data_IF_841364184766
#
_entry.id   IF_841364184766
#
_cell.length_a   1.000
_cell.length_b   1.000
_cell.length_c   1.000
_cell.angle_alpha   90.00
_cell.angle_beta   90.00
_cell.angle_gamma   90.00
#
_symmetry.space_group_name_H-M   'P 1'
#
loop_
_entity.id
_entity.type
_entity.pdbx_description
1 polymer ?
#
# COMPACT_ATOMS: atom_id res chain seq x y z
N UNK A 1 -27.19 2.39 -6.14
CA UNK A 1 -26.47 3.08 -5.57
C UNK A 1 -25.02 3.56 -6.13
N UNK A 2 -24.63 4.61 -6.95
CA UNK A 2 -23.36 4.99 -7.67
C UNK A 2 -22.32 4.70 -6.93
N UNK A 3 -21.48 3.81 -6.63
CA UNK A 3 -19.93 3.40 -5.64
C UNK A 3 -18.69 4.71 -6.36
N UNK A 4 -19.37 5.57 -7.34
CA UNK A 4 -18.55 6.61 -7.63
C UNK A 4 -18.91 8.32 -7.60
N UNK A 5 -20.04 8.29 -7.04
CA UNK A 5 -20.50 9.64 -6.39
C UNK A 5 -19.96 10.48 -5.39
N UNK A 6 -18.93 11.46 -5.94
CA UNK A 6 -17.99 12.28 -4.91
C UNK A 6 -18.79 12.43 -4.31
N UNK A 7 -20.15 12.93 -3.97
CA UNK A 7 -20.85 13.22 -2.61
C UNK A 7 -21.29 12.17 -1.50
N UNK A 8 -21.08 11.03 -2.17
CA UNK A 8 -21.77 9.71 -1.77
C UNK A 8 -20.53 9.28 -0.54
N UNK A 9 -21.03 9.49 0.79
CA UNK A 9 -19.39 9.33 1.89
C UNK A 9 -18.92 8.12 2.21
N UNK A 10 -20.09 6.74 1.72
CA UNK A 10 -19.56 5.42 1.22
C UNK A 10 -18.49 5.62 0.38
N UNK A 11 -18.10 6.13 -0.19
CA UNK A 11 -17.26 6.00 -1.46
C UNK A 11 -16.15 6.42 -0.90
N UNK A 12 -15.72 7.73 0.17
CA UNK A 12 -14.91 7.97 0.94
C UNK A 12 -14.20 6.98 1.74
N UNK A 13 -15.34 6.59 2.62
CA UNK A 13 -15.10 5.48 3.44
C UNK A 13 -14.33 4.09 2.69
N UNK A 14 -15.32 3.90 1.99
CA UNK A 14 -13.87 2.81 0.71
C UNK A 14 -12.47 2.96 0.45
N UNK A 15 -12.75 4.24 0.35
CA UNK A 15 -11.05 4.69 -0.02
C UNK A 15 -10.23 4.64 1.21
N UNK A 16 -10.66 5.01 2.36
CA UNK A 16 -9.74 4.95 3.54
C UNK A 16 -9.55 4.20 4.01
N UNK A 17 -10.28 2.58 4.12
CA UNK A 17 -10.08 1.66 4.27
C UNK A 17 -8.37 0.99 3.79
N UNK A 18 -8.50 0.83 2.75
CA UNK A 18 -6.68 0.35 2.12
C UNK A 18 -5.61 1.55 2.42
N UNK A 19 -6.45 3.12 2.47
CA UNK A 19 -4.99 3.70 3.68
C UNK A 19 -5.06 3.98 4.50
N UNK A 20 -5.77 3.44 5.53
CA UNK A 20 -5.47 2.99 7.17
C UNK A 20 -5.21 1.68 7.01
N UNK A 21 -5.21 0.65 6.38
CA UNK A 21 -4.57 -0.49 6.29
C UNK A 21 -3.02 -0.59 5.91
N UNK A 22 -2.92 0.35 4.84
CA UNK A 22 -1.42 0.54 4.76
C UNK A 22 -0.68 0.80 5.95
N UNK A 23 -1.04 2.07 6.34
CA UNK A 23 -0.58 2.72 7.58
C UNK A 23 -0.28 1.70 8.63
N UNK A 24 -1.40 0.56 8.98
CA UNK A 24 -1.44 -0.06 9.95
C UNK A 24 -0.78 -0.98 9.94
N UNK A 25 -0.61 -1.32 8.59
CA UNK A 25 0.51 -2.91 8.41
C UNK A 25 2.05 -2.18 8.79
N UNK A 26 2.03 -0.96 7.99
CA UNK A 26 3.11 -0.75 8.66
C UNK A 26 3.74 -0.32 9.86
N UNK A 27 3.00 -0.30 10.62
CA UNK A 27 3.26 0.00 11.92
C UNK A 27 3.30 -1.31 12.68
N UNK A 28 2.94 -2.18 12.08
CA UNK A 28 2.83 -3.64 12.56
C UNK A 28 4.06 -4.20 12.21
N UNK A 29 4.41 -3.84 11.05
CA UNK A 29 6.23 -4.52 10.54
C UNK A 29 6.96 -4.15 11.74
N UNK A 30 7.00 -3.07 12.28
CA UNK A 30 7.79 -2.87 13.45
C UNK A 30 7.23 -3.49 14.78
N UNK A 31 6.46 -3.36 14.62
CA UNK A 31 5.98 -4.05 16.54
C UNK A 31 6.01 -5.69 16.28
N UNK A 32 5.89 -6.20 15.19
CA UNK A 32 6.23 -7.85 14.89
C UNK A 32 7.41 -8.15 14.39
N UNK A 33 8.52 -7.21 14.14
CA UNK A 33 9.65 -7.34 14.07
C UNK A 33 9.53 -8.19 12.57
N UNK A 34 8.60 -7.82 11.33
CA UNK A 34 8.07 -8.34 10.55
C UNK A 34 7.72 -9.57 10.44
N UNK A 35 6.90 -10.35 11.84
CA UNK A 35 6.28 -11.26 11.50
C UNK A 35 5.05 -11.02 11.28
N UNK A 36 3.86 -10.06 10.65
CA UNK A 36 3.28 -9.96 9.82
C UNK A 36 2.96 -10.20 8.70
N UNK A 37 4.55 -10.63 8.18
CA UNK A 37 5.16 -9.96 6.40
C UNK A 37 4.57 -12.05 6.24
N UNK A 38 3.84 -12.14 5.00
CA UNK A 38 3.48 -13.20 4.91
C UNK A 38 4.51 -13.99 4.33
N UNK A 39 5.01 -15.33 4.84
CA UNK A 39 6.26 -16.33 4.78
C UNK A 39 7.64 -15.69 5.31
N UNK A 40 7.48 -14.68 6.33
CA UNK A 40 8.58 -13.87 7.08
C UNK A 40 8.70 -14.89 8.10
N UNK A 41 7.32 -14.86 8.96
CA UNK A 41 7.21 -15.87 9.72
C UNK A 41 7.28 -17.39 9.73
N UNK A 42 7.06 -18.01 9.29
CA UNK A 42 7.62 -19.35 8.74
C UNK A 42 9.19 -19.64 8.41
N UNK A 43 9.84 -18.76 8.23
CA UNK A 43 11.36 -19.01 7.42
C UNK A 43 11.90 -18.75 8.54
N UNK A 44 13.43 -19.60 8.39
CA UNK A 44 13.86 -20.03 9.67
C UNK A 44 14.84 -18.44 9.85
N UNK A 45 15.10 -18.53 11.40
CA UNK A 45 15.42 -18.11 12.06
C UNK A 45 17.27 -17.02 11.58
N UNK A 46 17.81 -17.87 10.81
CA UNK A 46 19.10 -17.00 10.49
C UNK A 46 18.96 -16.14 9.32
N UNK A 47 17.81 -16.75 8.40
CA UNK A 47 17.24 -16.15 6.99
C UNK A 47 16.94 -14.98 7.52
N UNK A 48 16.17 -14.85 8.72
CA UNK A 48 15.55 -13.67 8.95
C UNK A 48 16.27 -12.31 9.47
N UNK A 49 16.87 -12.88 10.20
CA UNK A 49 18.56 -11.53 10.57
C UNK A 49 18.76 -11.90 9.52
N UNK A 50 19.38 -12.22 8.52
CA UNK A 50 20.26 -11.85 7.77
C UNK A 50 19.01 -10.81 6.67
N UNK A 51 17.61 -10.89 6.46
CA UNK A 51 17.27 -10.28 5.64
C UNK A 51 16.91 -9.23 6.54
N UNK A 52 16.79 -9.17 7.85
CA UNK A 52 16.84 -7.70 8.59
C UNK A 52 17.82 -7.17 8.63
N UNK A 53 19.10 -7.57 9.17
CA UNK A 53 20.63 -7.05 8.42
C UNK A 53 20.52 -6.35 7.54
N UNK A 54 20.33 -6.88 6.13
CA UNK A 54 20.02 -6.06 4.27
C UNK A 54 19.09 -5.01 4.74
N UNK A 55 18.52 -4.79 5.56
CA UNK A 55 17.26 -4.07 5.73
C UNK A 55 16.40 -4.08 5.26
N UNK A 56 15.87 -5.59 4.76
CA UNK A 56 14.46 -5.93 4.27
C UNK A 56 13.30 -4.93 4.88
N UNK A 57 13.04 -4.95 6.22
CA UNK A 57 11.85 -4.49 6.95
C UNK A 57 11.39 -2.72 6.80
N UNK A 58 12.56 -2.44 5.83
CA UNK A 58 12.84 -1.01 6.18
C UNK A 58 12.67 -0.54 4.69
N UNK A 59 12.73 -1.45 3.56
CA UNK A 59 12.43 -1.43 2.08
C UNK A 59 10.68 -2.11 2.06
N UNK A 60 10.21 -3.00 2.88
CA UNK A 60 9.12 -3.38 2.69
C UNK A 60 7.83 -1.77 3.08
N UNK A 61 8.42 -1.38 4.58
CA UNK A 61 7.72 -0.57 4.56
C UNK A 61 7.69 1.13 3.69
N UNK A 62 8.64 1.26 3.41
CA UNK A 62 8.75 2.39 2.15
C UNK A 62 7.90 1.97 1.19
N UNK A 63 7.84 0.91 0.57
CA UNK A 63 7.13 -0.12 -0.75
C UNK A 63 5.62 0.47 -0.11
N UNK A 64 5.27 -0.56 1.16
CA UNK A 64 3.88 0.00 1.65
C UNK A 64 3.56 1.57 1.06
N UNK A 65 4.42 2.37 1.88
CA UNK A 65 4.07 3.80 2.17
C UNK A 65 3.87 4.06 0.42
N UNK A 66 4.75 3.98 -0.63
CA UNK A 66 4.56 4.49 -1.63
C UNK A 66 3.53 3.77 -2.38
N UNK A 67 3.22 2.83 -2.40
CA UNK A 67 1.80 2.03 -2.93
C UNK A 67 0.76 3.05 -2.40
N UNK A 68 0.08 3.56 -1.09
CA UNK A 68 -0.59 4.30 -0.26
C UNK A 68 -0.94 5.65 -1.26
N UNK A 69 0.12 6.39 -1.81
CA UNK A 69 0.46 7.60 -2.09
C UNK A 69 -0.77 7.83 -3.62
N UNK A 70 -0.76 7.14 -4.48
CA UNK A 70 -2.22 7.23 -5.48
C UNK A 70 -3.41 7.37 -4.83
N UNK A 71 -3.66 6.40 -3.93
CA UNK A 71 -5.11 6.33 -2.79
C UNK A 71 -5.07 6.95 -2.50
N UNK A 72 -4.10 8.31 -1.32
CA UNK A 72 -4.21 9.51 -0.80
C UNK A 72 -4.57 10.75 -1.42
N UNK A 73 -3.97 10.56 -2.83
CA UNK A 73 -4.57 11.43 -3.78
C UNK A 73 -5.70 11.24 -4.57
N UNK A 74 -6.54 9.82 -4.90
CA UNK A 74 -7.86 9.65 -4.75
C UNK A 74 -8.89 10.11 -3.84
N UNK A 75 -8.58 9.93 -2.47
CA UNK A 75 -9.58 10.36 -1.18
C UNK A 75 -9.46 11.84 -1.27
N UNK A 76 -8.09 12.51 -1.31
CA UNK A 76 -8.20 13.70 -1.70
C UNK A 76 -9.01 14.76 -2.48
N UNK A 77 -8.99 13.72 -3.70
CA UNK A 77 -9.34 14.67 -5.16
C UNK A 77 -11.44 14.28 -4.98
N UNK A 78 -11.62 13.50 -4.02
CA UNK A 78 -13.13 13.54 -3.61
C UNK A 78 -13.52 14.46 -2.67
N UNK A 79 -12.82 15.47 -2.93
CA UNK A 79 -13.44 16.96 -1.99
C UNK A 79 -13.85 17.80 -2.62
N UNK A 80 -12.52 17.95 -3.90
CA UNK A 80 -12.98 18.44 -4.81
C UNK A 80 -13.32 18.58 -6.23
N UNK A 81 -13.16 17.46 -6.65
CA UNK A 81 -14.00 16.93 -7.86
C UNK A 81 -15.06 16.57 -7.75
N UNK A 82 -16.19 17.52 -8.49
CA UNK A 82 -17.71 17.00 -8.34
C UNK A 82 -17.91 16.33 -9.97
N UNK A 83 -17.18 16.54 -11.15
CA UNK A 83 -17.10 16.16 -12.37
C UNK A 83 -17.33 14.00 -11.95
N UNK A 84 -18.25 13.39 -11.69
CA UNK A 84 -18.11 11.49 -11.52
C UNK A 84 -17.43 11.47 -12.79
N UNK A 85 -17.38 11.47 -14.14
CA UNK A 85 -16.61 10.87 -14.64
C UNK A 85 -14.59 10.78 -14.55
N UNK A 86 -14.62 12.32 -14.31
CA UNK A 86 -13.24 12.28 -13.61
C UNK A 86 -12.75 12.14 -12.61
N UNK A 87 -13.51 11.78 -11.86
CA UNK A 87 -13.96 11.30 -10.20
C UNK A 87 -13.19 9.49 -10.51
N UNK A 88 -13.76 9.05 -11.35
CA UNK A 88 -13.74 7.71 -11.63
C UNK A 88 -12.42 7.03 -12.54
N UNK A 89 -12.44 8.04 -13.42
CA UNK A 89 -10.95 8.36 -14.21
C UNK A 89 -9.66 8.07 -13.24
N UNK A 90 -9.88 9.29 -11.98
CA UNK A 90 -8.45 9.50 -11.31
C UNK A 90 -8.98 8.23 -10.43
N UNK A 91 -9.79 7.61 -9.77
CA UNK A 91 -10.17 6.29 -8.95
C UNK A 91 -9.51 5.04 -9.79
N UNK A 92 -9.86 4.97 -10.73
CA UNK A 92 -8.92 3.80 -11.53
C UNK A 92 -7.76 3.92 -11.74
N UNK A 93 -6.79 5.34 -11.95
CA UNK A 93 -5.62 5.69 -12.42
C UNK A 93 -5.19 5.41 -11.14
N UNK A 94 -5.83 5.59 -9.98
CA UNK A 94 -4.82 5.37 -8.68
C UNK A 94 -4.65 4.04 -8.28
N UNK A 95 -5.69 3.24 -8.40
CA UNK A 95 -5.67 2.06 -8.17
C UNK A 95 -4.93 1.19 -9.05
N UNK A 96 -4.77 1.47 -10.54
CA UNK A 96 -3.73 0.61 -11.31
C UNK A 96 -2.30 1.40 -11.08
N UNK A 97 -2.00 2.70 -10.71
CA UNK A 97 -0.85 3.33 -10.57
C UNK A 97 -0.71 2.29 -9.00
N UNK A 98 -1.31 2.18 -8.01
CA UNK A 98 -0.82 1.26 -6.67
C UNK A 98 -0.60 0.07 -6.94
N UNK A 99 -1.36 -0.71 -7.84
CA UNK A 99 -0.95 -2.33 -7.94
C UNK A 99 0.30 -2.27 -9.14
N UNK A 100 0.73 -1.06 -9.64
CA UNK A 100 2.34 -1.15 -10.52
C UNK A 100 3.19 -0.82 -9.35
N UNK A 101 3.28 -0.05 -8.78
CA UNK A 101 4.15 -0.37 -7.66
C UNK A 101 4.05 -0.86 -6.79
N UNK A 102 2.88 -1.66 -6.40
CA UNK A 102 3.20 -2.83 -5.23
C UNK A 102 3.66 -3.94 -6.61
N UNK A 103 3.66 -4.26 -7.39
CA UNK A 103 3.95 -5.55 -8.17
C UNK A 103 5.80 -4.99 -8.05
N UNK A 104 6.07 -3.74 -8.84
CA UNK A 104 7.44 -3.50 -8.87
C UNK A 104 8.10 -3.38 -7.57
N UNK A 105 7.34 -3.21 -6.33
CA UNK A 105 8.17 -2.62 -5.49
C UNK A 105 8.82 -4.30 -4.86
N UNK A 106 7.51 -5.21 -4.85
CA UNK A 106 7.76 -6.81 -4.74
C UNK A 106 9.11 -7.50 -5.17
N UNK A 107 9.36 -6.95 -6.85
CA UNK A 107 10.61 -6.79 -7.34
C UNK A 107 11.83 -6.53 -6.93
N UNK A 108 12.06 -5.38 -7.04
CA UNK A 108 12.91 -4.60 -6.56
C UNK A 108 13.67 -4.83 -5.00
N UNK A 109 12.31 -5.24 -4.09
CA UNK A 109 13.00 -5.67 -3.01
C UNK A 109 13.44 -7.06 -3.01
N UNK A 110 12.97 -8.25 -3.20
CA UNK A 110 13.24 -9.12 -3.49
C UNK A 110 14.87 -9.56 -4.48
N UNK A 111 14.53 -8.68 -5.56
CA UNK A 111 16.04 -8.55 -5.70
C UNK A 111 17.48 -8.30 -5.20
N UNK A 112 16.92 -6.82 -4.36
CA UNK A 112 17.63 -6.52 -3.65
C UNK A 112 18.33 -7.26 -2.41
N UNK A 113 17.62 -7.89 -1.44
CA UNK A 113 18.13 -8.98 -1.01
C UNK A 113 18.72 -10.19 -1.36
N UNK A 114 19.12 -10.66 -2.47
CA UNK A 114 19.80 -11.81 -3.43
C UNK A 114 21.61 -11.51 -3.54
N UNK A 115 20.97 -9.62 -4.04
CA UNK A 115 22.31 -9.07 -4.30
C UNK A 115 23.41 -8.78 -2.77
#
# INVERSE_FOLDING_TARGET
MNLADPKDITVKIVLLIPIILTLFSSYMIDKTNGNIIAGFNTMEEDKKEELIRKGYLSKVKKMTFTMSIPLVIAFLSSFFVKNIKLYNDILMGAWGLSGIITILGIVVINYSMRS
#
